data_IF_010218470193
#
_entry.id   IF_010218470193
#
_cell.length_a   1.000
_cell.length_b   1.000
_cell.length_c   1.000
_cell.angle_alpha   90.00
_cell.angle_beta   90.00
_cell.angle_gamma   90.00
#
_symmetry.space_group_name_H-M   'P 1'
#
loop_
_entity.id
_entity.type
_entity.pdbx_description
1 polymer ?
#
# COMPACT_ATOMS: atom_id res chain seq x y z
N UNK A 1 0.38 78.31 14.62
CA UNK A 1 -0.59 76.67 15.08
C UNK A 1 0.37 76.13 13.64
N UNK A 2 1.21 74.90 14.25
CA UNK A 2 1.50 74.46 13.12
C UNK A 2 0.52 73.08 13.05
N UNK A 3 0.04 72.83 11.85
CA UNK A 3 -0.67 71.51 11.67
C UNK A 3 0.42 70.44 11.16
N UNK A 4 0.26 69.23 12.08
CA UNK A 4 0.97 68.07 11.63
C UNK A 4 0.39 67.23 10.42
N UNK A 5 1.04 67.45 9.96
CA UNK A 5 0.85 66.64 8.62
C UNK A 5 0.82 65.21 8.97
N UNK A 6 -0.23 64.40 9.10
CA UNK A 6 -0.71 63.21 9.42
C UNK A 6 -0.35 62.19 8.36
N UNK A 7 1.00 61.80 8.39
CA UNK A 7 1.42 60.34 7.25
C UNK A 7 0.33 58.86 7.41
N UNK A 8 -0.42 58.78 6.35
CA UNK A 8 -1.21 57.59 6.36
C UNK A 8 -0.38 56.51 5.78
N UNK A 9 -0.04 55.46 6.21
CA UNK A 9 0.67 54.41 5.32
C UNK A 9 -0.59 53.14 5.58
N UNK A 10 -1.77 53.04 4.36
CA UNK A 10 -2.25 51.86 3.94
C UNK A 10 -3.26 51.99 2.95
N UNK A 11 -2.82 51.17 1.72
CA UNK A 11 -3.45 50.91 0.71
C UNK A 11 -2.95 50.23 -0.30
N UNK A 12 -1.74 49.41 0.08
CA UNK A 12 -1.31 48.46 -0.59
C UNK A 12 -2.41 47.37 -0.89
N UNK A 13 -2.57 47.54 -2.31
CA UNK A 13 -3.86 46.34 -2.65
C UNK A 13 -3.04 45.05 -2.65
N UNK A 14 -2.91 44.30 -1.43
CA UNK A 14 -1.87 42.96 -1.40
C UNK A 14 -2.40 41.92 -2.33
N UNK A 15 -1.57 41.76 -3.50
CA UNK A 15 -1.26 40.70 -4.15
C UNK A 15 -0.48 39.90 -3.47
N UNK A 16 -0.74 38.60 -3.31
CA UNK A 16 -0.39 37.87 -2.40
C UNK A 16 0.91 37.73 -2.71
N UNK A 17 1.99 37.36 -1.80
CA UNK A 17 3.52 37.74 -1.99
C UNK A 17 4.00 35.93 -2.92
N UNK A 18 3.30 34.76 -2.44
CA UNK A 18 3.58 33.71 -3.22
C UNK A 18 2.83 33.62 -4.46
N UNK A 19 3.48 33.21 -4.90
CA UNK A 19 3.30 32.62 -6.62
C UNK A 19 1.85 31.20 -6.19
N UNK A 20 2.14 30.46 -5.42
CA UNK A 20 0.99 29.50 -5.32
C UNK A 20 -0.62 29.75 -4.88
N UNK A 21 -0.15 31.57 -4.45
CA UNK A 21 -1.62 31.96 -3.55
C UNK A 21 -2.29 32.51 -4.47
N UNK A 22 -1.25 32.92 -5.49
CA UNK A 22 -2.02 33.55 -6.87
C UNK A 22 -3.32 32.79 -7.32
N UNK A 23 -4.33 33.90 -7.97
CA UNK A 23 -5.40 33.58 -8.68
C UNK A 23 -4.92 33.03 -10.30
N UNK A 24 -4.89 32.51 -11.02
CA UNK A 24 -4.72 32.32 -12.77
C UNK A 24 -5.59 33.26 -13.17
N UNK A 25 -5.00 34.13 -14.12
CA UNK A 25 -5.80 35.22 -14.87
C UNK A 25 -5.68 34.69 -16.33
N UNK A 26 -7.21 34.31 -16.95
CA UNK A 26 -7.06 34.23 -18.58
C UNK A 26 -6.51 34.92 -19.51
N UNK A 27 -5.72 34.32 -20.27
CA UNK A 27 -4.12 35.10 -21.13
C UNK A 27 -2.98 35.01 -20.43
N UNK A 28 -2.87 33.93 -19.05
CA UNK A 28 -1.44 34.45 -18.44
C UNK A 28 -0.52 33.24 -19.45
N UNK A 29 0.72 33.65 -19.52
CA UNK A 29 1.94 32.39 -19.96
C UNK A 29 1.35 30.97 -18.91
N UNK A 30 1.23 31.14 -17.97
CA UNK A 30 0.95 30.12 -16.92
C UNK A 30 -0.48 28.88 -17.51
N UNK A 31 -0.92 29.63 -18.15
CA UNK A 31 -2.16 28.86 -18.76
C UNK A 31 -1.96 27.73 -19.36
N UNK A 32 -0.85 28.17 -20.35
CA UNK A 32 -0.27 26.78 -21.37
C UNK A 32 0.75 25.84 -21.05
N UNK A 33 0.85 26.02 -19.41
CA UNK A 33 1.95 24.93 -18.39
C UNK A 33 1.26 24.10 -18.38
N UNK A 34 1.78 22.80 -19.12
CA UNK A 34 1.22 21.59 -19.17
C UNK A 34 2.00 20.44 -18.15
N UNK A 35 1.12 19.62 -17.38
CA UNK A 35 1.94 18.48 -16.65
C UNK A 35 2.70 17.70 -16.92
N UNK A 36 3.79 17.70 -16.81
CA UNK A 36 5.28 17.05 -17.38
C UNK A 36 5.26 15.89 -15.71
N UNK A 37 5.77 14.99 -16.19
CA UNK A 37 6.11 13.92 -14.97
C UNK A 37 7.94 13.81 -15.34
N UNK A 38 8.56 13.32 -14.21
CA UNK A 38 9.98 13.27 -14.15
C UNK A 38 10.21 11.62 -14.30
N UNK A 39 10.10 11.44 -15.63
CA UNK A 39 10.98 10.12 -16.15
C UNK A 39 11.71 9.75 -15.65
N UNK A 40 12.63 10.34 -15.19
CA UNK A 40 14.20 9.96 -14.81
C UNK A 40 13.88 9.57 -13.34
N UNK A 41 13.15 10.51 -12.03
CA UNK A 41 13.01 9.99 -11.05
C UNK A 41 12.45 8.58 -10.72
N UNK A 42 11.21 8.80 -11.90
CA UNK A 42 10.24 7.61 -11.55
C UNK A 42 11.31 6.17 -12.09
N UNK A 43 11.90 5.73 -13.03
CA UNK A 43 13.37 5.29 -13.19
C UNK A 43 14.17 4.67 -12.00
N UNK A 44 14.41 5.69 -11.71
CA UNK A 44 15.10 5.17 -10.21
C UNK A 44 14.61 4.67 -9.46
N UNK A 45 13.43 5.10 -9.31
CA UNK A 45 12.39 4.38 -7.98
C UNK A 45 11.95 3.16 -8.38
N UNK A 46 11.93 2.74 -9.43
CA UNK A 46 11.25 1.45 -9.90
C UNK A 46 12.49 0.52 -10.00
N UNK A 47 14.14 0.75 -10.24
CA UNK A 47 15.26 0.31 -10.05
C UNK A 47 15.21 0.00 -8.43
N UNK A 48 15.34 1.22 -7.68
CA UNK A 48 15.12 0.79 -6.13
C UNK A 48 14.08 0.10 -5.21
N UNK A 49 13.18 -0.12 -6.08
CA UNK A 49 11.28 -0.80 -5.66
C UNK A 49 11.71 -2.51 -5.50
N UNK A 50 13.28 -3.21 -6.23
CA UNK A 50 13.76 -4.01 -5.66
C UNK A 50 13.16 -5.23 -6.76
N UNK A 51 13.98 -6.30 -7.59
CA UNK A 51 13.73 -7.37 -7.97
C UNK A 51 14.48 -7.77 -6.93
N UNK A 52 13.63 -9.02 -5.86
CA UNK A 52 13.51 -9.72 -5.41
C UNK A 52 15.15 -9.89 -5.03
N UNK A 53 15.85 -9.66 -4.01
CA UNK A 53 17.16 -9.67 -3.58
C UNK A 53 17.14 -11.48 -3.22
N UNK A 54 18.40 -11.92 -3.77
CA UNK A 54 19.04 -12.83 -3.90
C UNK A 54 19.67 -13.18 -2.58
N UNK A 55 19.06 -14.25 -1.33
CA UNK A 55 19.19 -14.53 0.00
C UNK A 55 20.80 -15.12 -0.45
N UNK A 56 21.78 -14.45 -0.50
CA UNK A 56 23.31 -15.32 -0.26
C UNK A 56 23.70 -16.23 1.28
N UNK A 57 22.81 -15.73 2.37
CA UNK A 57 23.08 -16.53 3.07
C UNK A 57 22.66 -18.44 3.35
N UNK A 58 23.58 -18.68 3.51
CA UNK A 58 23.60 -20.31 3.80
C UNK A 58 21.72 -20.58 4.38
N UNK A 59 21.32 -21.59 4.06
CA UNK A 59 20.24 -21.54 3.92
C UNK A 59 20.23 -22.11 5.71
N UNK A 60 19.20 -21.55 6.29
CA UNK A 60 19.78 -21.31 8.04
C UNK A 60 19.40 -22.76 8.04
N UNK A 61 20.15 -23.48 8.77
CA UNK A 61 19.09 -24.62 9.01
C UNK A 61 18.22 -24.79 10.50
N UNK A 62 17.02 -24.84 9.32
CA UNK A 62 15.42 -25.35 10.26
C UNK A 62 16.32 -25.86 11.68
N UNK A 63 15.71 -24.93 12.31
CA UNK A 63 15.14 -25.61 13.91
C UNK A 63 13.93 -25.57 14.12
N UNK A 64 13.16 -26.99 13.66
CA UNK A 64 12.18 -27.59 14.28
C UNK A 64 11.78 -27.02 15.69
N UNK A 65 11.23 -25.81 15.90
CA UNK A 65 11.40 -25.30 17.33
C UNK A 65 9.63 -26.31 17.82
N UNK A 66 10.82 -27.35 18.65
CA UNK A 66 9.76 -28.31 19.45
C UNK A 66 10.51 -29.56 19.67
N UNK A 67 11.86 -29.55 19.83
CA UNK A 67 12.57 -30.40 20.12
C UNK A 67 13.18 -30.74 21.29
N UNK A 68 12.73 -29.45 22.79
CA UNK A 68 13.33 -29.34 24.17
C UNK A 68 11.85 -29.23 24.96
N UNK A 69 11.13 -30.38 24.68
CA UNK A 69 10.33 -31.02 25.29
C UNK A 69 10.22 -32.41 25.27
N UNK A 70 11.13 -32.96 26.61
CA UNK A 70 11.06 -34.22 26.84
C UNK A 70 9.47 -35.47 26.22
N UNK A 71 10.48 -36.20 24.92
CA UNK A 71 9.66 -36.54 24.47
C UNK A 71 10.28 -37.72 23.07
N UNK A 72 10.94 -38.73 23.79
CA UNK A 72 11.97 -39.36 22.69
C UNK A 72 10.56 -39.89 21.49
N UNK A 73 11.43 -39.22 20.36
CA UNK A 73 11.16 -39.54 18.75
C UNK A 73 12.13 -38.68 17.89
N UNK A 74 13.02 -39.76 18.02
CA UNK A 74 14.40 -39.76 17.08
C UNK A 74 13.53 -40.46 15.96
N UNK A 75 12.36 -40.78 15.27
CA UNK A 75 12.45 -41.00 14.12
C UNK A 75 11.24 -40.13 13.24
N UNK A 76 11.81 -38.76 12.90
CA UNK A 76 10.67 -38.03 12.40
C UNK A 76 11.60 -37.27 11.62
N UNK A 77 13.30 -37.36 10.76
CA UNK A 77 13.48 -37.72 9.71
C UNK A 77 12.87 -38.37 8.54
N UNK A 78 11.98 -38.08 8.07
CA UNK A 78 11.57 -38.87 6.71
C UNK A 78 13.01 -39.87 6.55
N UNK A 79 12.41 -41.02 6.87
CA UNK A 79 13.64 -42.25 6.15
C UNK A 79 13.24 -42.11 4.77
N UNK A 80 14.21 -42.65 4.09
CA UNK A 80 13.97 -42.77 2.56
C UNK A 80 13.01 -43.89 2.51
N UNK A 81 11.71 -43.77 2.52
CA UNK A 81 10.61 -44.60 2.15
C UNK A 81 9.70 -44.31 2.96
N UNK A 82 9.73 -43.53 4.08
CA UNK A 82 8.48 -42.88 4.88
C UNK A 82 7.32 -42.29 3.91
N UNK A 83 6.13 -42.95 4.04
CA UNK A 83 5.36 -42.35 2.85
C UNK A 83 4.78 -40.67 3.66
N UNK A 84 4.51 -40.22 3.13
CA UNK A 84 3.79 -38.69 2.97
C UNK A 84 2.66 -39.07 3.18
N UNK A 85 2.09 -38.34 4.25
CA UNK A 85 0.12 -38.62 4.65
C UNK A 85 -0.30 -37.60 3.83
N UNK A 86 -1.37 -38.28 3.42
CA UNK A 86 -1.80 -37.40 2.10
C UNK A 86 -2.84 -36.33 3.19
N UNK A 87 -2.75 -36.16 4.53
CA UNK A 87 -3.12 -34.44 4.86
C UNK A 87 -2.18 -33.87 4.21
N UNK A 88 -0.51 -34.19 4.77
CA UNK A 88 0.06 -33.39 4.64
C UNK A 88 0.76 -33.06 3.54
N UNK A 89 0.20 -33.62 1.98
CA UNK A 89 0.45 -33.40 0.65
C UNK A 89 -0.79 -32.53 0.76
N UNK A 90 -1.85 -32.37 0.99
CA UNK A 90 -3.02 -31.78 0.84
C UNK A 90 -2.80 -30.08 1.18
N UNK A 91 -2.05 -30.20 2.50
CA UNK A 91 -1.68 -28.85 2.62
C UNK A 91 -0.40 -27.71 2.12
N UNK A 92 0.48 -28.85 1.58
CA UNK A 92 1.42 -28.09 0.51
C UNK A 92 0.36 -28.02 -0.58
N UNK A 93 -0.14 -28.39 -1.00
CA UNK A 93 -1.25 -28.28 -2.62
C UNK A 93 -1.97 -26.56 -2.17
N UNK A 94 -2.33 -26.16 -1.13
CA UNK A 94 -3.51 -25.05 -0.67
C UNK A 94 -2.63 -23.80 -1.34
N UNK A 95 -1.56 -24.36 -0.82
CA UNK A 95 -0.68 -22.69 -0.98
C UNK A 95 -0.11 -23.03 -2.65
N UNK A 96 -0.43 -23.55 -3.76
CA UNK A 96 0.30 -23.49 -4.87
C UNK A 96 -0.95 -22.92 -5.62
N UNK A 97 -0.95 -22.09 -6.72
CA UNK A 97 -1.83 -21.35 -7.32
C UNK A 97 -1.86 -22.13 -8.36
N UNK A 98 -2.98 -22.83 -8.41
CA UNK A 98 -3.41 -23.53 -9.99
C UNK A 98 -4.41 -23.25 -10.49
N UNK A 99 -4.35 -23.05 -11.97
CA UNK A 99 -5.66 -22.55 -12.96
C UNK A 99 -6.80 -23.90 -12.45
N UNK A 100 -7.61 -23.92 -13.18
CA UNK A 100 -8.82 -24.08 -13.41
C UNK A 100 -8.38 -26.24 -14.10
N UNK A 101 -7.58 -26.26 -14.31
CA UNK A 101 -7.50 -27.58 -15.12
C UNK A 101 -5.81 -28.16 -14.30
N UNK A 102 -5.49 -27.43 -12.87
CA UNK A 102 -4.44 -27.94 -12.25
C UNK A 102 -3.32 -27.70 -12.81
N UNK A 103 -2.91 -26.90 -13.74
CA UNK A 103 -1.56 -26.24 -13.97
C UNK A 103 -1.12 -25.26 -12.61
N UNK A 104 -0.35 -25.05 -12.17
CA UNK A 104 0.56 -23.96 -12.37
C UNK A 104 0.67 -22.78 -13.16
N UNK A 105 -0.08 -21.53 -12.17
CA UNK A 105 0.09 -20.20 -12.78
C UNK A 105 1.28 -19.46 -13.58
N UNK A 106 0.88 -18.93 -14.17
CA UNK A 106 1.95 -18.33 -15.18
C UNK A 106 2.35 -17.27 -14.22
N UNK A 107 3.53 -16.44 -14.78
CA UNK A 107 3.73 -14.83 -14.03
C UNK A 107 2.84 -13.99 -14.24
N UNK A 108 2.56 -13.66 -15.76
CA UNK A 108 1.01 -12.87 -15.58
C UNK A 108 -0.47 -13.44 -14.88
N UNK A 109 -0.50 -14.55 -15.01
CA UNK A 109 -1.60 -14.97 -14.06
C UNK A 109 -1.75 -14.61 -12.77
N UNK A 110 -0.79 -15.18 -11.74
CA UNK A 110 0.14 -14.76 -10.79
C UNK A 110 0.13 -13.30 -10.61
N UNK A 111 0.35 -12.41 -11.17
CA UNK A 111 0.12 -11.05 -10.88
C UNK A 111 -1.45 -10.76 -11.11
N UNK A 112 -1.72 -11.08 -12.34
CA UNK A 112 -3.35 -10.67 -12.28
C UNK A 112 -3.93 -10.91 -10.91
N UNK A 113 -4.22 -12.60 -10.32
CA UNK A 113 -4.42 -12.80 -8.96
C UNK A 113 -3.55 -12.05 -7.82
N UNK A 114 -2.47 -11.25 -8.26
CA UNK A 114 -2.33 -10.38 -6.90
C UNK A 114 -2.88 -8.88 -7.03
N UNK A 115 -3.05 -8.42 -7.84
CA UNK A 115 -3.83 -7.56 -8.21
C UNK A 115 -4.97 -7.41 -7.98
N UNK A 116 -6.03 -8.51 -7.92
CA UNK A 116 -7.71 -8.81 -7.70
C UNK A 116 -7.40 -9.20 -5.97
N UNK A 117 -6.68 -9.96 -5.57
CA UNK A 117 -6.38 -9.95 -3.80
C UNK A 117 -6.12 -8.78 -3.69
N UNK A 118 -5.20 -7.62 -4.04
CA UNK A 118 -4.85 -6.35 -3.61
C UNK A 118 -6.04 -5.28 -4.02
N UNK A 119 -6.79 -5.50 -4.51
CA UNK A 119 -7.98 -4.68 -5.03
C UNK A 119 -9.32 -5.13 -4.18
N UNK A 120 -9.06 -6.29 -3.88
CA UNK A 120 -10.39 -6.92 -2.92
C UNK A 120 -9.99 -6.58 -1.84
N UNK A 121 -9.10 -6.62 -1.11
CA UNK A 121 -8.47 -6.12 0.14
C UNK A 121 -8.38 -4.35 0.98
N UNK A 122 -8.15 -3.95 -0.09
CA UNK A 122 -8.58 -2.43 -0.79
C UNK A 122 -10.29 -2.06 -0.65
N UNK A 123 -11.16 -2.67 -1.27
CA UNK A 123 -12.19 -2.83 -1.45
C UNK A 123 -13.07 -2.93 0.04
N UNK A 124 -12.69 -3.96 0.73
CA UNK A 124 -13.03 -4.13 1.95
C UNK A 124 -12.41 -3.06 3.10
N UNK A 125 -11.57 -2.83 2.76
CA UNK A 125 -10.52 -1.46 3.77
C UNK A 125 -11.23 -0.02 3.87
N UNK A 126 -11.42 0.16 2.88
CA UNK A 126 -12.07 1.32 2.12
C UNK A 126 -13.40 1.62 2.34
N UNK A 127 -14.12 1.39 3.70
CA UNK A 127 -15.52 1.82 3.47
C UNK A 127 -15.97 2.34 4.80
N UNK A 128 -15.03 3.82 5.04
CA UNK A 128 -15.02 4.91 5.81
C UNK A 128 -16.98 5.88 5.59
N UNK A 129 -17.33 5.67 4.36
CA UNK A 129 -18.91 6.28 4.39
C UNK A 129 -19.94 5.89 5.12
N UNK A 130 -19.40 4.22 4.92
CA UNK A 130 -20.27 3.41 6.28
C UNK A 130 -20.52 3.76 7.89
N UNK A 131 -19.11 4.25 8.08
CA UNK A 131 -19.16 4.63 9.40
C UNK A 131 -19.31 6.05 9.52
N UNK A 132 -19.22 7.01 8.52
CA UNK A 132 -19.71 8.54 8.51
C UNK A 132 -21.37 8.25 8.67
N UNK A 133 -21.79 7.64 8.02
CA UNK A 133 -23.59 7.39 7.65
C UNK A 133 -24.09 7.00 9.38
N UNK A 134 -23.29 6.55 9.90
CA UNK A 134 -23.69 5.53 11.24
C UNK A 134 -23.28 6.38 12.26
N UNK A 135 -22.43 7.30 12.03
CA UNK A 135 -22.27 8.58 13.38
C UNK A 135 -22.87 9.35 13.08
N UNK A 136 -23.46 10.25 11.71
CA UNK A 136 -24.67 10.96 11.09
C UNK A 136 -25.77 10.33 12.24
N UNK A 137 -26.35 9.31 12.04
CA UNK A 137 -27.43 8.58 12.70
C UNK A 137 -27.37 9.08 14.55
N UNK A 138 -26.54 8.43 14.65
CA UNK A 138 -26.28 8.39 16.13
C UNK A 138 -26.49 9.49 16.60
N UNK A 139 -26.03 10.96 15.97
CA UNK A 139 -25.33 12.18 16.46
C UNK A 139 -26.91 12.55 16.38
N UNK A 140 -28.32 12.22 15.35
CA UNK A 140 -29.06 12.46 15.17
C UNK A 140 -30.19 12.16 16.09
N UNK A 141 -30.01 10.94 16.42
CA UNK A 141 -30.76 10.13 17.97
C UNK A 141 -30.36 10.78 19.35
N UNK A 142 -29.06 11.34 19.12
CA UNK A 142 -28.31 11.99 20.44
C UNK A 142 -29.02 13.73 21.04
N UNK A 143 -29.64 14.54 19.57
CA UNK A 143 -29.68 15.84 19.50
C UNK A 143 -31.65 15.92 19.67
N UNK A 144 -32.43 14.47 19.28
CA UNK A 144 -33.74 14.36 19.49
C UNK A 144 -34.00 13.93 21.05
N UNK A 145 -33.16 13.27 21.59
CA UNK A 145 -33.57 12.91 23.32
C UNK A 145 -32.98 14.33 24.44
#
# INVERSE_FOLDING_TARGET
MQVIGKDQPNGSSGQPTHSALRRSTHGSPEEHKHLTWDEQAIAEHDLERGTRMKIDEPPTPYHRRGSDAHGDNEKNSPQPGEAVSASALQACLEHLAVNDRGQALNEEELEQKRRHEFELKRKQHYCEFQQVKLMKEIYAEEEDE
#
